data_IF_095807074316
#
_entry.id   IF_095807074316
#
_cell.length_a   1.000
_cell.length_b   1.000
_cell.length_c   1.000
_cell.angle_alpha   90.00
_cell.angle_beta   90.00
_cell.angle_gamma   90.00
#
_symmetry.space_group_name_H-M   'P 1'
#
loop_
_entity.id
_entity.type
_entity.pdbx_description
1 polymer ?
#
# COMPACT_ATOMS: atom_id res chain seq x y z
N UNK A 1 -17.66 -5.72 9.86
CA UNK A 1 -16.35 -6.38 9.25
C UNK A 1 -15.38 -5.19 9.15
N UNK A 2 -14.30 -5.13 9.41
CA UNK A 2 -13.48 -4.15 9.53
C UNK A 2 -12.31 -4.75 8.78
N UNK A 3 -11.99 -3.66 7.28
CA UNK A 3 -11.26 -3.88 6.34
C UNK A 3 -10.11 -2.71 6.48
N UNK A 4 -8.58 -3.02 5.93
CA UNK A 4 -7.54 -2.56 5.90
C UNK A 4 -6.96 -2.64 4.17
N UNK A 5 -7.08 -1.20 3.81
CA UNK A 5 -7.09 -1.20 2.37
C UNK A 5 -5.08 -0.83 2.45
N UNK A 6 -3.85 -1.84 2.15
CA UNK A 6 -2.87 -1.33 2.13
C UNK A 6 -2.56 -1.15 0.44
N UNK A 7 -1.95 -0.03 0.60
CA UNK A 7 -2.09 0.59 -0.38
C UNK A 7 -0.31 1.62 -0.69
N UNK A 8 0.28 1.41 -2.00
CA UNK A 8 1.43 2.53 -1.95
C UNK A 8 0.70 4.16 -1.91
N UNK A 9 -0.27 4.22 -2.51
CA UNK A 9 -1.26 5.43 -3.31
C UNK A 9 -2.63 5.60 -2.85
N UNK A 10 -2.89 6.47 -2.64
CA UNK A 10 -4.14 6.55 -1.61
C UNK A 10 -4.72 8.30 -1.50
N UNK A 11 -5.89 8.58 -1.71
CA UNK A 11 -5.74 10.13 -1.46
C UNK A 11 -5.56 10.91 -0.54
N UNK A 12 -4.80 11.93 -0.88
CA UNK A 12 -4.66 12.65 -1.90
C UNK A 12 -4.13 12.52 -3.03
N UNK A 13 -3.13 11.41 -3.40
CA UNK A 13 -3.13 11.59 -4.60
C UNK A 13 -3.61 11.11 -5.89
N UNK A 14 -2.97 12.16 -7.17
CA UNK A 14 -3.92 12.30 -8.20
C UNK A 14 -3.52 10.76 -8.89
N UNK A 15 -3.80 9.87 -8.81
CA UNK A 15 -3.61 9.13 -9.80
C UNK A 15 -4.65 8.07 -9.93
N UNK A 16 -4.55 7.23 -11.14
CA UNK A 16 -5.42 6.03 -11.25
C UNK A 16 -6.28 5.15 -10.21
N UNK A 17 -4.84 4.31 -9.58
CA UNK A 17 -4.66 3.28 -8.32
C UNK A 17 -5.62 4.08 -7.38
N UNK A 18 -5.12 5.32 -7.05
CA UNK A 18 -5.78 6.23 -6.25
C UNK A 18 -7.15 6.58 -5.87
N UNK A 19 -7.54 6.80 -7.08
CA UNK A 19 -9.31 6.99 -7.48
C UNK A 19 -10.01 5.50 -6.88
N UNK A 20 -9.23 4.61 -7.73
CA UNK A 20 -10.25 3.28 -7.53
C UNK A 20 -9.91 3.17 -6.11
N UNK A 21 -9.13 3.24 -5.95
CA UNK A 21 -9.04 2.87 -3.81
C UNK A 21 -10.26 3.63 -2.83
N UNK A 22 -10.13 4.97 -3.11
CA UNK A 22 -11.29 5.70 -2.83
C UNK A 22 -12.48 5.24 -3.03
N UNK A 23 -12.93 5.01 -4.29
CA UNK A 23 -14.02 4.64 -4.66
C UNK A 23 -14.39 3.30 -4.12
N UNK A 24 -13.78 2.50 -3.68
CA UNK A 24 -13.51 1.19 -2.75
C UNK A 24 -13.60 1.19 -1.59
N UNK A 25 -13.13 2.32 -1.18
CA UNK A 25 -13.05 2.79 0.53
C UNK A 25 -14.27 3.45 1.16
N UNK A 26 -15.37 3.85 0.11
CA UNK A 26 -16.35 4.72 0.48
C UNK A 26 -17.73 3.71 -0.39
N UNK A 27 -17.79 2.86 -0.93
CA UNK A 27 -18.00 2.30 -1.26
C UNK A 27 -18.34 0.75 -0.63
N UNK A 28 -17.27 0.20 0.16
CA UNK A 28 -16.93 -0.39 1.81
C UNK A 28 -18.03 0.08 2.91
N UNK A 29 -17.65 1.75 2.91
CA UNK A 29 -18.06 2.76 4.39
C UNK A 29 -19.60 2.88 3.95
N UNK A 30 -20.03 2.99 2.78
CA UNK A 30 -21.37 2.97 2.19
C UNK A 30 -22.54 1.60 2.98
N UNK A 31 -21.40 0.68 2.67
CA UNK A 31 -21.80 -0.78 3.24
C UNK A 31 -21.90 -1.24 4.27
N UNK A 32 -21.63 -0.05 5.45
CA UNK A 32 -21.26 -0.33 7.31
C UNK A 32 -20.39 -1.24 7.62
N UNK A 33 -18.83 -1.07 6.59
CA UNK A 33 -17.76 -1.59 6.99
C UNK A 33 -16.90 -0.91 7.53
N UNK A 34 -16.22 -0.69 8.73
CA UNK A 34 -15.43 0.36 9.19
C UNK A 34 -14.00 -0.23 8.22
N UNK A 35 -13.42 1.01 7.57
CA UNK A 35 -12.61 1.04 6.80
C UNK A 35 -11.80 1.98 7.05
N UNK A 36 -10.02 1.48 7.09
CA UNK A 36 -8.88 1.99 7.66
C UNK A 36 -7.78 2.04 6.12
N UNK A 37 -6.74 2.97 6.50
CA UNK A 37 -6.10 3.01 4.87
C UNK A 37 -4.78 3.57 5.54
N UNK A 38 -3.81 2.22 5.01
CA UNK A 38 -2.16 2.29 5.30
C UNK A 38 -1.36 2.72 3.95
N UNK A 39 -1.09 3.78 3.81
CA UNK A 39 -0.32 4.26 2.60
C UNK A 39 0.83 5.10 2.60
N UNK A 40 0.91 5.46 1.59
CA UNK A 40 2.44 6.65 1.75
C UNK A 40 1.62 8.09 2.16
N UNK A 41 3.12 9.04 2.46
CA UNK A 41 3.00 10.46 2.04
C UNK A 41 2.21 10.56 0.64
N UNK A 42 1.43 11.68 0.76
CA UNK A 42 1.42 11.73 -1.20
C UNK A 42 2.22 12.24 -1.78
N UNK A 43 2.40 11.59 -2.97
CA UNK A 43 3.48 12.02 -3.72
C UNK A 43 3.75 12.36 -5.12
N UNK A 44 2.09 11.61 -5.60
CA UNK A 44 1.58 11.24 -7.27
C UNK A 44 0.94 12.11 -7.36
N UNK A 45 1.21 13.08 -8.08
CA UNK A 45 0.25 14.14 -9.19
C UNK A 45 -0.57 14.96 -8.10
N UNK A 46 -0.06 15.06 -6.70
CA UNK A 46 -1.21 15.97 -6.07
C UNK A 46 -1.50 17.51 -6.81
N UNK A 47 -3.01 17.28 -6.73
CA UNK A 47 -3.31 18.65 -6.51
C UNK A 47 -3.67 19.69 -5.90
N UNK A 48 -3.03 20.83 -6.51
CA UNK A 48 -3.33 21.93 -5.61
C UNK A 48 -4.64 22.32 -4.90
N UNK A 49 -3.89 22.27 -3.42
CA UNK A 49 -5.17 22.29 -2.44
C UNK A 49 -5.94 21.16 -1.59
N UNK A 50 -5.02 20.57 -2.77
CA UNK A 50 -5.94 18.73 -1.93
C UNK A 50 -5.14 18.60 -0.63
N UNK A 51 -4.25 18.93 -0.43
CA UNK A 51 -3.53 18.77 1.50
C UNK A 51 -4.33 19.83 2.14
N UNK A 52 -4.85 20.75 1.92
CA UNK A 52 -5.37 21.43 2.39
C UNK A 52 -7.05 20.86 2.83
N UNK A 53 -7.82 20.77 1.72
CA UNK A 53 -8.81 19.36 1.95
C UNK A 53 -8.40 18.19 3.19
N UNK A 54 -7.22 17.69 3.03
CA UNK A 54 -6.74 16.41 3.57
C UNK A 54 -5.72 17.01 4.44
N UNK A 55 -5.66 17.97 5.74
CA UNK A 55 -4.51 17.86 6.01
C UNK A 55 -3.58 16.94 7.12
N UNK A 56 -2.16 16.52 6.80
CA UNK A 56 -1.76 15.67 7.56
C UNK A 56 -1.56 15.61 8.90
N UNK A 57 -1.49 15.21 10.12
CA UNK A 57 -1.21 15.25 10.95
C UNK A 57 -0.08 14.55 11.47
N UNK A 58 0.77 15.26 12.06
CA UNK A 58 2.09 14.84 12.34
C UNK A 58 1.74 13.47 13.88
N UNK A 59 2.16 12.49 13.81
CA UNK A 59 2.16 11.64 14.78
C UNK A 59 3.46 10.86 15.03
N UNK A 60 3.90 10.64 16.36
CA UNK A 60 4.71 10.07 16.84
C UNK A 60 6.00 10.47 16.26
N UNK A 61 6.51 11.69 16.33
CA UNK A 61 7.42 12.76 16.16
C UNK A 61 7.87 12.89 14.41
N UNK A 62 6.62 12.31 13.86
CA UNK A 62 6.71 12.17 12.17
C UNK A 62 6.91 10.61 11.53
N UNK A 63 7.07 9.49 12.49
CA UNK A 63 7.27 8.52 11.97
C UNK A 63 6.27 8.14 10.84
N UNK A 64 4.69 8.57 11.17
CA UNK A 64 3.91 8.69 10.40
C UNK A 64 2.83 9.73 10.62
N UNK A 65 1.87 10.12 9.45
CA UNK A 65 0.99 10.55 9.78
C UNK A 65 -0.38 10.38 9.89
N UNK A 66 -1.08 11.07 9.95
CA UNK A 66 -2.88 10.76 9.13
C UNK A 66 -3.62 11.49 8.88
N UNK A 67 -4.41 11.63 8.35
CA UNK A 67 -5.63 12.31 7.92
C UNK A 67 -6.71 11.90 8.11
N UNK A 68 -7.89 12.43 7.48
CA UNK A 68 -9.65 12.12 7.64
C UNK A 68 -9.66 11.95 5.71
N UNK A 69 -10.22 11.14 5.56
CA UNK A 69 -10.93 10.96 3.92
C UNK A 69 -12.24 10.57 4.49
N UNK A 70 -13.06 11.75 4.03
CA UNK A 70 -14.90 11.38 4.38
C UNK A 70 -15.09 10.27 5.36
N UNK A 71 -14.17 10.58 6.43
CA UNK A 71 -14.58 9.72 7.99
C UNK A 71 -13.64 8.48 7.98
N UNK A 72 -13.14 8.53 6.80
CA UNK A 72 -11.95 7.42 6.97
C UNK A 72 -10.66 7.59 7.20
N UNK A 73 -9.95 6.80 8.56
CA UNK A 73 -8.61 7.08 8.66
C UNK A 73 -8.01 6.48 7.60
N UNK A 74 -6.68 7.26 7.82
CA UNK A 74 -5.94 7.06 6.45
C UNK A 74 -4.53 7.55 7.14
N UNK A 75 -3.68 6.30 7.35
CA UNK A 75 -2.04 6.19 7.83
C UNK A 75 -0.85 6.45 6.51
N UNK A 76 -0.57 7.71 6.36
CA UNK A 76 0.77 7.83 5.89
C UNK A 76 2.19 7.30 6.49
N UNK A 77 2.93 6.33 5.60
CA UNK A 77 4.17 6.31 6.44
C UNK A 77 4.70 7.50 5.18
N UNK A 78 6.17 7.92 5.62
CA UNK A 78 7.28 8.64 4.62
C UNK A 78 7.81 7.82 3.94
N UNK A 79 7.74 8.64 2.46
CA UNK A 79 8.22 8.10 1.21
C UNK A 79 8.42 9.02 0.39
N UNK A 80 9.79 9.32 0.24
CA UNK A 80 10.29 10.91 0.09
C UNK A 80 10.87 10.25 -1.55
N UNK A 81 10.52 11.21 -2.58
CA UNK A 81 11.15 10.68 -3.80
C UNK A 81 12.68 11.47 -4.03
N UNK A 82 14.07 10.53 -4.21
CA UNK A 82 15.28 10.93 -4.44
C UNK A 82 15.55 10.73 -5.65
N UNK A 83 16.64 11.63 -6.26
CA UNK A 83 17.13 11.86 -7.19
C UNK A 83 18.41 10.35 -7.07
N UNK A 84 18.58 10.23 -6.33
CA UNK A 84 19.59 8.71 -6.07
C UNK A 84 18.70 7.71 -6.33
N UNK A 85 18.88 6.55 -6.98
CA UNK A 85 18.66 5.09 -6.95
C UNK A 85 18.59 4.46 -5.54
N UNK A 86 20.11 4.61 -5.11
CA UNK A 86 20.22 3.79 -3.72
C UNK A 86 19.20 4.43 -2.59
N UNK A 87 19.12 6.07 -2.40
CA UNK A 87 17.98 6.24 -1.48
C UNK A 87 16.91 5.99 -2.11
N UNK A 88 16.29 5.94 -3.30
CA UNK A 88 14.99 5.50 -3.62
C UNK A 88 14.85 4.15 -3.15
N UNK A 89 15.57 2.80 -3.19
CA UNK A 89 15.25 2.03 -2.49
C UNK A 89 15.77 1.98 -1.13
N UNK A 90 16.68 3.07 -0.61
CA UNK A 90 16.38 3.14 1.17
C UNK A 90 15.11 3.59 1.66
N UNK A 91 14.52 3.84 0.76
CA UNK A 91 13.03 4.82 1.49
C UNK A 91 12.65 3.82 0.87
N UNK A 92 11.87 3.05 0.35
CA UNK A 92 11.30 2.26 0.04
C UNK A 92 11.28 1.15 0.98
N UNK A 93 12.63 0.24 1.14
CA UNK A 93 12.67 -0.63 2.19
C UNK A 93 11.96 -0.20 3.69
N UNK A 94 12.48 1.27 3.90
CA UNK A 94 11.83 1.97 4.99
C UNK A 94 10.51 2.09 4.99
N UNK A 95 9.75 2.32 3.44
CA UNK A 95 8.22 2.49 4.15
C UNK A 95 7.62 1.12 4.71
N UNK A 96 8.13 0.05 3.49
CA UNK A 96 7.71 -1.46 3.92
C UNK A 96 7.61 -1.92 5.51
N UNK A 97 8.86 -1.25 5.89
CA UNK A 97 9.68 -1.70 7.36
C UNK A 97 8.37 -1.12 8.42
N UNK A 98 8.14 0.39 8.20
CA UNK A 98 7.61 1.08 8.85
C UNK A 98 6.27 0.97 8.40
N UNK A 99 5.20 0.84 7.28
CA UNK A 99 4.20 0.12 7.52
C UNK A 99 3.45 -0.95 7.84
N UNK A 100 4.67 -2.20 7.97
CA UNK A 100 4.34 -3.46 8.68
C UNK A 100 4.65 -2.53 10.20
N UNK A 101 4.91 -2.36 10.69
CA UNK A 101 5.12 -2.13 11.87
C UNK A 101 3.50 -0.79 12.81
N UNK A 102 3.38 -0.19 11.69
CA UNK A 102 2.40 0.47 12.22
C UNK A 102 1.04 -0.26 11.66
N UNK A 103 1.46 -1.10 11.02
CA UNK A 103 -0.12 -2.25 10.78
C UNK A 103 -0.35 -2.70 11.70
N UNK A 104 0.79 -3.66 11.98
CA UNK A 104 1.21 -4.26 13.25
C UNK A 104 -0.21 -3.54 14.88
N UNK A 105 -0.15 -2.44 15.04
CA UNK A 105 -0.33 -1.65 16.02
C UNK A 105 -1.77 -1.26 15.28
N UNK A 106 -2.51 -1.48 14.50
CA UNK A 106 -3.67 -1.13 14.08
C UNK A 106 -4.94 -1.59 14.65
N UNK A 107 -5.88 -1.72 14.92
CA UNK A 107 -7.22 -2.48 15.53
C UNK A 107 -6.92 -3.61 14.28
N UNK A 108 -7.63 -4.72 14.58
CA UNK A 108 -7.29 -5.88 13.85
C UNK A 108 -8.17 -5.91 12.78
N UNK A 109 -7.66 -6.18 11.61
CA UNK A 109 -8.87 -6.07 10.42
C UNK A 109 -9.37 -7.37 10.08
N UNK A 110 -10.41 -7.67 9.78
CA UNK A 110 -10.97 -8.97 9.53
C UNK A 110 -9.92 -9.43 7.86
N UNK A 111 -10.45 -8.46 7.08
CA UNK A 111 -9.48 -8.45 5.56
C UNK A 111 -8.70 -7.59 5.61
N UNK A 112 -7.30 -7.71 5.18
CA UNK A 112 -6.40 -6.60 4.03
C UNK A 112 -6.50 -7.09 2.81
N UNK A 113 -6.81 -5.81 2.29
CA UNK A 113 -6.70 -5.44 0.67
C UNK A 113 -5.51 -5.04 0.06
N UNK A 114 -4.72 -5.37 -0.71
CA UNK A 114 -3.47 -4.87 -1.57
C UNK A 114 -3.52 -4.46 -2.68
N UNK A 115 -2.97 -3.95 -3.44
CA UNK A 115 -3.14 -3.76 -5.18
C UNK A 115 -2.00 -4.64 -4.98
N UNK A 116 -1.33 -5.24 -6.77
CA UNK A 116 -0.28 -4.96 -7.48
C UNK A 116 -0.19 -4.19 -8.42
N UNK A 117 1.52 -3.59 -8.68
CA UNK A 117 2.62 -3.67 -7.99
C UNK A 117 2.84 -3.04 -6.97
N UNK A 118 3.33 -3.16 -5.53
CA UNK A 118 4.56 -4.03 -5.77
C UNK A 118 4.15 -5.38 -5.17
N UNK A 119 4.97 -6.45 -5.93
CA UNK A 119 4.56 -7.77 -4.99
C UNK A 119 5.04 -7.57 -3.67
N UNK A 120 5.99 -7.06 -3.19
CA UNK A 120 6.40 -6.91 -1.59
C UNK A 120 5.54 -6.63 -0.67
N UNK A 121 4.43 -5.52 -1.09
CA UNK A 121 3.07 -5.53 -0.67
C UNK A 121 2.11 -6.36 -0.44
N UNK A 122 2.02 -7.20 -1.19
CA UNK A 122 1.44 -8.61 -1.29
C UNK A 122 1.97 -9.18 0.17
N UNK A 123 3.02 -9.61 0.09
CA UNK A 123 4.02 -10.43 0.90
C UNK A 123 3.68 -9.84 2.58
N UNK A 124 3.55 -8.48 3.00
CA UNK A 124 3.59 -7.94 3.45
C UNK A 124 2.61 -7.96 4.41
N UNK A 125 1.43 -7.52 3.45
CA UNK A 125 0.40 -7.70 3.52
C UNK A 125 -0.54 -9.00 4.12
N UNK A 126 0.32 -10.34 3.44
CA UNK A 126 0.24 -11.72 3.95
C UNK A 126 0.65 -12.05 5.07
N UNK A 127 1.90 -11.47 5.72
CA UNK A 127 2.62 -11.50 6.69
C UNK A 127 1.52 -11.06 8.06
N UNK A 128 1.40 -9.28 7.46
CA UNK A 128 0.50 -8.96 8.87
C UNK A 128 -0.80 -9.80 9.00
N UNK A 129 -1.31 -10.23 7.79
CA UNK A 129 -2.99 -10.86 7.99
C UNK A 129 -2.35 -12.18 8.89
N UNK A 130 -1.95 -12.95 8.57
CA UNK A 130 -0.91 -14.22 9.30
C UNK A 130 -1.24 -14.04 10.95
N UNK A 131 -0.21 -12.32 11.04
CA UNK A 131 0.02 -12.27 12.50
C UNK A 131 -1.82 -11.50 13.00
N UNK A 132 -2.24 -11.27 12.51
CA UNK A 132 -3.50 -10.90 13.02
C UNK A 132 -4.65 -11.30 12.81
N UNK A 133 -4.44 -12.80 11.97
CA UNK A 133 -5.44 -13.84 11.59
C UNK A 133 -6.96 -13.00 10.93
N UNK A 134 -6.46 -12.12 9.63
CA UNK A 134 -6.85 -11.86 9.13
C UNK A 134 -6.97 -12.62 7.84
N UNK A 135 -7.77 -12.22 6.58
CA UNK A 135 -7.92 -12.48 5.35
C UNK A 135 -7.05 -11.66 4.39
N UNK A 136 -6.47 -11.96 2.93
CA UNK A 136 -5.66 -11.33 2.52
C UNK A 136 -6.55 -11.47 0.85
N UNK A 137 -6.71 -10.43 0.56
CA UNK A 137 -7.17 -10.15 -0.58
C UNK A 137 -6.34 -9.12 -1.77
N UNK A 138 -5.70 -9.89 -2.83
CA UNK A 138 -4.25 -9.40 -3.32
C UNK A 138 -5.19 -9.30 -4.45
N UNK A 139 -5.10 -7.92 -5.03
CA UNK A 139 -5.52 -7.38 -6.31
C UNK A 139 -4.77 -6.88 -7.88
N UNK A 140 -4.83 -7.96 -8.41
CA UNK A 140 -3.61 -8.21 -9.37
C UNK A 140 -3.94 -7.13 -10.56
N UNK A 141 -3.27 -6.00 -10.45
CA UNK A 141 -3.75 -4.97 -11.80
C UNK A 141 -2.57 -5.25 -12.85
N UNK A 142 -1.61 -5.51 -12.18
CA UNK A 142 -0.19 -5.59 -13.28
C UNK A 142 0.41 -6.95 -12.96
N UNK A 143 0.62 -7.92 -13.95
CA UNK A 143 1.50 -9.11 -13.71
C UNK A 143 2.64 -8.85 -13.52
N UNK A 144 3.10 -9.14 -12.09
CA UNK A 144 4.82 -8.66 -12.04
C UNK A 144 5.31 -10.26 -11.72
N UNK A 145 6.45 -10.41 -12.05
CA UNK A 145 7.07 -9.40 -12.91
C UNK A 145 7.48 -9.86 -14.54
N UNK A 146 6.30 -10.20 -14.74
CA UNK A 146 6.54 -10.92 -16.20
C UNK A 146 6.48 -9.45 -17.36
N UNK A 147 5.67 -8.14 -16.87
CA UNK A 147 5.63 -7.02 -16.96
C UNK A 147 6.76 -6.44 -17.78
N UNK A 148 7.52 -6.48 -16.48
CA UNK A 148 9.45 -5.61 -16.13
C UNK A 148 9.96 -6.87 -17.29
N UNK A 149 9.90 -8.08 -17.44
CA UNK A 149 10.57 -8.58 -18.53
C UNK A 149 10.23 -8.59 -19.98
N UNK A 150 9.11 -8.69 -19.85
CA UNK A 150 8.62 -8.29 -21.35
C UNK A 150 9.05 -6.76 -22.36
N UNK A 151 8.60 -5.68 -20.99
CA UNK A 151 9.54 -4.54 -21.69
C UNK A 151 11.08 -4.40 -21.13
N UNK A 152 12.02 -5.58 -21.10
CA UNK A 152 13.10 -5.27 -21.20
C UNK A 152 14.28 -4.70 -19.96
N UNK A 153 13.27 -4.32 -18.91
CA UNK A 153 13.60 -3.56 -18.18
C UNK A 153 14.38 -4.90 -17.07
N UNK A 154 14.08 -6.07 -16.91
CA UNK A 154 14.56 -7.41 -15.89
C UNK A 154 15.16 -7.79 -16.99
N UNK A 155 16.63 -8.04 -16.98
CA UNK A 155 16.83 -9.08 -17.42
C UNK A 155 17.85 -9.96 -16.70
N UNK A 156 18.62 -9.77 -15.19
CA UNK A 156 18.98 -10.63 -14.43
C UNK A 156 17.85 -11.88 -14.20
N UNK A 157 18.59 -13.44 -14.65
CA UNK A 157 17.79 -14.32 -14.75
C UNK A 157 17.76 -15.11 -12.98
N UNK A 158 18.59 -14.84 -12.23
CA UNK A 158 18.41 -14.92 -10.83
C UNK A 158 17.24 -13.76 -9.65
N UNK A 159 17.37 -13.12 -10.44
CA UNK A 159 16.08 -11.72 -10.08
C UNK A 159 14.83 -11.80 -10.27
N UNK A 160 14.45 -12.56 -11.55
CA UNK A 160 13.41 -12.72 -11.97
C UNK A 160 13.09 -14.42 -11.63
N UNK A 161 13.73 -15.19 -11.39
CA UNK A 161 13.65 -16.74 -10.84
C UNK A 161 13.47 -16.34 -8.96
N UNK A 162 13.54 -15.13 -8.80
CA UNK A 162 12.96 -14.74 -7.21
C UNK A 162 12.27 -14.25 -7.55
N UNK A 163 11.93 -12.96 -7.98
CA UNK A 163 10.49 -12.47 -8.55
C UNK A 163 9.26 -13.71 -8.54
N UNK A 164 9.75 -14.48 -9.60
CA UNK A 164 8.49 -15.35 -9.91
C UNK A 164 8.32 -16.48 -8.54
N UNK A 165 9.22 -16.72 -7.90
CA UNK A 165 8.75 -17.76 -7.03
C UNK A 165 8.20 -16.56 -5.79
N UNK A 166 8.51 -15.53 -5.20
CA UNK A 166 7.87 -14.05 -4.50
C UNK A 166 6.41 -13.97 -5.22
N UNK A 167 6.11 -13.77 -6.52
CA UNK A 167 4.72 -13.77 -6.97
C UNK A 167 3.87 -14.92 -6.55
N UNK A 168 4.68 -16.18 -6.84
CA UNK A 168 3.69 -17.74 -6.61
C UNK A 168 3.04 -17.90 -4.98
N UNK A 169 4.40 -17.39 -4.43
CA UNK A 169 4.38 -17.32 -2.98
C UNK A 169 2.78 -16.12 -2.47
N UNK A 170 2.66 -15.27 -3.12
CA UNK A 170 1.59 -14.01 -2.64
C UNK A 170 0.43 -14.60 -3.30
N UNK A 171 0.36 -15.37 -4.87
CA UNK A 171 -1.10 -15.72 -5.20
C UNK A 171 -1.42 -17.12 -4.08
N UNK A 172 -0.53 -17.61 -3.60
CA UNK A 172 -1.29 -19.07 -3.34
C UNK A 172 -1.17 -18.89 -2.10
N UNK A 173 -1.06 -17.89 -1.40
CA UNK A 173 -1.23 -17.15 -0.10
C UNK A 173 -2.40 -16.40 0.11
N UNK A 174 -2.54 -15.68 -0.90
CA UNK A 174 -3.79 -15.00 -0.53
C UNK A 174 -5.20 -15.73 -1.07
N UNK A 175 -6.38 -15.24 -0.01
CA UNK A 175 -7.24 -15.74 0.30
C UNK A 175 -8.45 -15.32 -1.52
#
# INVERSE_FOLDING_TARGET
>A
MRILIYSLVFSPDGVSTAYLYNDLALGFQKRGYEVCVLTTTPHFNLIEGALNEQPLQKRFLGLFYQSDFNGIKVFHIPLKKHKSTLLRMLSFIYWHKMSFFVGLFLKRPDVILTPSPPLTSGLLAILLAKLKGAKTIYNVQEIYPDLLINLGHLKNTFVINFLKRLERFVYNSSN
#
